data_IF_430204350686
#
_entry.id   IF_430204350686
#
_cell.length_a   1.000
_cell.length_b   1.000
_cell.length_c   1.000
_cell.angle_alpha   90.00
_cell.angle_beta   90.00
_cell.angle_gamma   90.00
#
_symmetry.space_group_name_H-M   'P 1'
#
loop_
_entity.id
_entity.type
_entity.pdbx_description
1 polymer ?
#
# COMPACT_ATOMS: atom_id res chain seq x y z
N UNK A 1 -20.27 -36.90 44.26
CA UNK A 1 -19.10 -37.54 43.58
C UNK A 1 -18.80 -36.97 42.27
N UNK A 2 -17.72 -36.36 42.26
CA UNK A 2 -16.54 -36.72 42.02
C UNK A 2 -16.54 -35.76 40.47
N UNK A 3 -16.42 -34.89 40.14
CA UNK A 3 -14.42 -34.13 40.33
C UNK A 3 -13.77 -34.53 39.04
N UNK A 4 -13.73 -33.58 38.79
CA UNK A 4 -12.34 -33.33 37.26
C UNK A 4 -10.88 -33.91 37.80
N UNK A 5 -10.58 -34.35 36.64
CA UNK A 5 -8.88 -33.55 36.68
C UNK A 5 -8.73 -33.22 34.72
N UNK A 6 -8.73 -32.28 34.74
CA UNK A 6 -7.63 -32.04 33.64
C UNK A 6 -5.94 -32.69 34.04
N UNK A 7 -5.16 -32.79 33.35
CA UNK A 7 -3.73 -32.49 33.19
C UNK A 7 -3.32 -31.71 31.46
N UNK A 8 -2.28 -30.63 31.58
CA UNK A 8 -1.17 -30.54 31.81
C UNK A 8 -0.27 -30.26 30.66
N UNK A 9 0.52 -28.86 30.93
CA UNK A 9 1.40 -28.96 29.68
C UNK A 9 2.54 -29.48 29.94
N UNK A 10 3.32 -29.84 28.41
CA UNK A 10 5.02 -29.81 28.11
C UNK A 10 5.02 -28.82 26.78
N UNK A 11 5.88 -27.90 26.22
CA UNK A 11 6.76 -27.70 27.24
C UNK A 11 8.03 -28.10 25.72
N UNK A 12 7.56 -27.39 24.51
CA UNK A 12 8.79 -27.61 23.08
C UNK A 12 8.96 -26.64 22.48
N UNK A 13 10.37 -25.73 23.03
CA UNK A 13 10.96 -24.99 21.71
C UNK A 13 10.68 -25.14 20.70
N UNK A 14 10.31 -23.83 20.09
CA UNK A 14 10.81 -24.39 18.55
C UNK A 14 11.21 -22.87 18.28
N UNK A 15 12.53 -23.21 18.23
CA UNK A 15 13.66 -21.85 18.24
C UNK A 15 13.10 -20.55 17.32
N UNK A 16 13.33 -19.21 16.70
CA UNK A 16 13.53 -18.24 16.42
C UNK A 16 15.13 -18.56 16.41
N UNK A 17 15.45 -18.47 14.85
CA UNK A 17 16.63 -18.18 14.39
C UNK A 17 16.80 -17.13 13.56
N UNK A 18 16.62 -15.64 13.82
CA UNK A 18 17.34 -14.43 13.59
C UNK A 18 18.58 -14.84 12.52
N UNK A 19 18.33 -14.42 11.40
CA UNK A 19 20.23 -14.11 10.68
C UNK A 19 19.83 -12.81 10.80
N UNK A 20 21.31 -12.37 11.74
CA UNK A 20 21.24 -11.24 11.79
C UNK A 20 21.75 -9.94 10.67
N UNK A 21 20.97 -8.64 10.92
CA UNK A 21 22.18 -7.46 10.38
C UNK A 21 21.08 -6.25 11.49
N UNK A 22 21.51 -5.95 12.81
CA UNK A 22 21.15 -4.88 13.34
C UNK A 22 20.98 -3.57 13.06
N UNK A 23 19.93 -4.05 12.55
CA UNK A 23 18.95 -2.62 12.21
C UNK A 23 18.06 -1.56 13.15
N UNK A 24 17.47 -0.95 13.57
CA UNK A 24 17.42 -0.30 14.63
C UNK A 24 15.31 -0.48 14.75
N UNK A 25 15.56 -1.36 15.76
CA UNK A 25 14.08 -1.62 16.20
C UNK A 25 13.51 -0.90 16.61
N UNK A 26 12.74 0.44 15.92
CA UNK A 26 11.93 0.88 16.44
C UNK A 26 10.46 0.30 16.90
N UNK A 27 9.80 0.78 18.02
CA UNK A 27 8.59 -0.17 18.33
C UNK A 27 7.43 0.36 17.58
N UNK A 28 6.98 -1.76 17.09
CA UNK A 28 5.84 -1.69 16.75
C UNK A 28 4.96 -1.39 16.80
N UNK A 29 4.54 0.22 15.76
CA UNK A 29 3.61 0.33 15.39
C UNK A 29 3.52 2.09 14.80
N UNK A 30 4.49 2.28 14.47
CA UNK A 30 5.04 3.77 14.15
C UNK A 30 4.82 4.06 12.50
N UNK A 31 4.53 3.20 11.42
CA UNK A 31 4.70 3.34 9.95
C UNK A 31 4.71 4.58 9.38
N UNK A 32 6.03 5.27 9.12
CA UNK A 32 5.93 6.42 8.05
C UNK A 32 5.98 6.10 6.94
N UNK A 33 4.33 7.24 6.31
CA UNK A 33 3.79 6.56 5.33
C UNK A 33 3.35 7.96 4.50
N UNK A 34 4.25 8.99 5.07
CA UNK A 34 4.79 9.90 4.33
C UNK A 34 6.70 10.40 4.31
N UNK A 35 6.48 10.86 2.71
CA UNK A 35 7.84 11.75 2.42
C UNK A 35 8.19 12.55 3.12
N UNK A 36 7.65 13.82 3.63
CA UNK A 36 7.68 14.55 4.37
C UNK A 36 8.04 14.39 5.79
N UNK A 37 7.16 13.30 6.22
CA UNK A 37 7.75 12.76 7.81
C UNK A 37 9.17 12.26 7.85
N UNK A 38 9.09 11.43 6.66
CA UNK A 38 10.70 10.54 6.72
C UNK A 38 11.62 11.81 6.22
N UNK A 39 11.70 12.88 5.82
CA UNK A 39 12.40 13.62 5.26
C UNK A 39 13.30 14.30 6.45
N UNK A 40 11.96 14.99 7.22
CA UNK A 40 12.11 15.52 8.30
C UNK A 40 12.70 14.82 9.72
N UNK A 41 12.65 13.40 9.75
CA UNK A 41 13.54 12.76 10.36
C UNK A 41 15.11 12.14 10.13
N UNK A 42 15.21 12.04 9.08
CA UNK A 42 16.43 11.78 8.07
C UNK A 42 17.54 12.34 9.35
N UNK A 43 17.66 14.23 9.40
CA UNK A 43 19.08 14.50 10.04
C UNK A 43 18.99 13.82 11.66
N UNK A 44 17.98 14.39 11.90
CA UNK A 44 17.54 13.60 13.71
C UNK A 44 18.36 12.01 13.68
N UNK A 45 17.73 10.98 12.84
CA UNK A 45 18.51 9.68 13.19
C UNK A 45 19.91 9.54 12.79
N UNK A 46 19.99 10.42 11.75
CA UNK A 46 21.99 11.02 11.21
C UNK A 46 22.73 11.26 12.67
N UNK A 47 21.90 12.38 13.22
CA UNK A 47 22.89 13.01 14.07
C UNK A 47 22.78 12.24 15.84
N UNK A 48 22.05 11.31 15.92
CA UNK A 48 21.57 10.04 16.50
C UNK A 48 22.61 9.00 16.73
N UNK A 49 22.69 8.78 15.66
CA UNK A 49 23.33 7.87 14.74
C UNK A 49 24.83 8.18 14.98
N UNK A 50 25.37 9.30 14.77
CA UNK A 50 26.34 9.91 14.93
C UNK A 50 26.91 10.21 16.43
N UNK A 51 26.26 10.43 17.37
CA UNK A 51 26.34 9.89 19.05
C UNK A 51 26.29 9.14 19.17
N UNK A 52 25.66 7.56 18.64
CA UNK A 52 25.42 6.43 19.43
C UNK A 52 26.62 5.77 18.57
N UNK A 53 27.08 6.24 17.52
CA UNK A 53 28.47 5.33 16.92
C UNK A 53 29.67 5.88 17.14
N UNK A 54 30.30 7.13 17.60
CA UNK A 54 31.18 7.85 18.11
C UNK A 54 31.87 6.48 18.93
N UNK A 55 33.01 6.14 18.46
CA UNK A 55 34.35 5.28 19.07
C UNK A 55 34.35 5.51 20.43
N UNK A 56 34.47 4.28 21.75
CA UNK A 56 34.91 4.37 22.83
C UNK A 56 36.04 4.33 22.88
N UNK A 57 36.72 6.08 22.84
CA UNK A 57 38.30 5.87 23.16
C UNK A 57 38.14 6.83 24.83
N UNK A 58 39.05 5.81 25.57
CA UNK A 58 38.77 6.12 27.34
C UNK A 58 39.34 7.08 27.64
N UNK A 59 39.72 7.88 26.74
CA UNK A 59 40.34 9.47 27.32
C UNK A 59 39.95 10.00 25.57
N UNK A 60 38.98 11.19 26.10
CA UNK A 60 38.62 12.38 24.82
C UNK A 60 39.28 13.59 25.76
N UNK A 61 39.60 14.24 24.66
CA UNK A 61 40.20 15.65 24.55
C UNK A 61 39.21 16.72 25.12
N UNK A 62 40.19 17.99 25.86
CA UNK A 62 38.74 19.34 26.22
C UNK A 62 38.02 19.43 24.67
N UNK A 63 38.52 19.30 23.96
CA UNK A 63 38.28 19.81 22.85
C UNK A 63 36.93 18.83 22.24
N UNK A 64 36.97 17.79 22.47
CA UNK A 64 36.09 16.59 22.12
C UNK A 64 34.66 16.71 23.01
N UNK A 65 35.21 17.08 24.77
CA UNK A 65 34.28 17.35 24.91
C UNK A 65 33.32 18.69 25.24
N UNK A 66 34.06 19.94 25.00
CA UNK A 66 33.77 21.15 24.67
C UNK A 66 32.31 20.89 23.31
N UNK A 67 33.10 19.84 22.10
CA UNK A 67 31.77 19.81 20.57
C UNK A 67 30.55 19.03 21.09
N UNK A 68 31.06 18.05 22.47
CA UNK A 68 30.04 17.29 22.67
C UNK A 68 28.66 18.17 23.40
N UNK A 69 29.12 19.17 24.14
CA UNK A 69 27.80 19.90 24.86
C UNK A 69 27.70 20.99 24.00
N UNK A 70 28.37 21.59 23.00
CA UNK A 70 27.49 21.80 21.62
C UNK A 70 26.38 21.45 21.25
N UNK A 71 26.80 20.32 20.81
CA UNK A 71 26.00 19.26 20.12
C UNK A 71 24.72 19.70 20.81
N UNK A 72 24.58 18.57 22.33
CA UNK A 72 23.85 18.84 23.27
C UNK A 72 22.55 20.01 23.05
N UNK A 73 23.18 21.14 23.19
CA UNK A 73 22.65 22.77 23.13
C UNK A 73 22.19 23.09 22.16
N UNK A 74 22.59 22.13 20.91
CA UNK A 74 21.95 22.54 19.68
C UNK A 74 21.04 21.59 19.18
N UNK A 75 21.30 20.55 19.80
CA UNK A 75 19.68 19.64 19.72
C UNK A 75 18.81 19.98 20.56
N UNK A 76 18.93 20.47 22.14
CA UNK A 76 17.60 21.30 22.87
C UNK A 76 17.31 22.84 22.56
N UNK A 77 18.02 23.50 21.55
CA UNK A 77 17.41 24.35 20.64
C UNK A 77 16.54 24.03 19.53
N UNK A 78 16.82 23.03 18.81
CA UNK A 78 16.36 22.68 18.04
C UNK A 78 14.99 21.99 17.65
N UNK A 79 14.69 21.02 19.48
CA UNK A 79 13.61 20.82 20.10
C UNK A 79 13.36 21.74 20.22
N UNK A 80 13.43 22.53 21.03
CA UNK A 80 12.64 23.88 21.30
C UNK A 80 11.92 24.48 20.21
N UNK A 81 12.44 25.26 18.89
CA UNK A 81 11.97 25.30 17.78
C UNK A 81 11.06 24.46 17.48
N UNK A 82 11.42 23.20 17.09
CA UNK A 82 10.06 22.19 16.94
C UNK A 82 8.82 22.00 17.57
N UNK A 83 9.06 22.26 18.67
CA UNK A 83 8.05 22.15 19.79
C UNK A 83 7.37 23.51 19.99
N UNK A 84 7.67 24.34 19.89
CA UNK A 84 6.89 25.71 19.11
C UNK A 84 5.81 25.41 18.09
N UNK A 85 6.45 24.84 16.89
CA UNK A 85 5.70 24.46 15.75
C UNK A 85 3.92 23.69 16.35
N UNK A 86 4.87 22.44 16.99
CA UNK A 86 3.93 21.36 17.89
C UNK A 86 2.88 22.13 18.30
N UNK A 87 3.04 22.59 19.02
CA UNK A 87 2.29 23.83 20.06
C UNK A 87 1.28 24.46 19.51
N UNK A 88 1.73 25.39 18.36
CA UNK A 88 1.07 25.94 17.53
C UNK A 88 -0.05 25.18 16.69
N UNK A 89 0.41 24.31 16.16
CA UNK A 89 -0.85 23.18 15.73
C UNK A 89 -1.62 22.40 16.35
N UNK A 90 -1.10 22.29 17.80
CA UNK A 90 -2.12 21.98 18.50
C UNK A 90 -3.16 23.09 19.48
N UNK A 91 -3.06 24.09 19.12
CA UNK A 91 -3.74 25.46 19.66
C UNK A 91 -4.78 25.53 18.21
N UNK A 92 -4.49 24.92 17.19
CA UNK A 92 -5.78 25.40 15.92
C UNK A 92 -6.53 24.25 15.77
N UNK A 93 -5.82 22.79 16.85
CA UNK A 93 -6.82 20.87 16.35
C UNK A 93 -6.78 21.03 17.99
N UNK A 94 -8.13 21.41 18.34
CA UNK A 94 -8.36 20.91 19.86
C UNK A 94 -8.72 19.84 19.92
N UNK A 95 -9.23 18.75 18.73
CA UNK A 95 -9.46 17.10 19.52
C UNK A 95 -7.94 16.45 19.09
N UNK A 96 -7.01 17.15 18.55
CA UNK A 96 -5.52 15.87 18.82
C UNK A 96 -4.69 16.99 19.77
N UNK A 97 -4.95 18.69 20.24
CA UNK A 97 -4.42 19.10 21.29
C UNK A 97 -3.78 18.42 21.62
N UNK A 98 -4.21 17.95 22.91
CA UNK A 98 -3.78 17.12 24.16
C UNK A 98 -3.11 16.14 23.89
N UNK A 99 -3.29 15.43 22.67
CA UNK A 99 -1.84 14.36 22.13
C UNK A 99 -0.82 14.47 21.88
N UNK A 100 -0.87 16.00 21.14
CA UNK A 100 0.23 16.81 20.39
C UNK A 100 1.09 17.63 21.72
N UNK A 101 0.51 18.10 22.49
CA UNK A 101 0.85 18.56 23.81
C UNK A 101 1.72 17.52 24.19
N UNK A 102 0.91 16.59 24.81
CA UNK A 102 2.25 15.50 25.47
C UNK A 102 3.50 14.82 24.87
N UNK A 103 3.42 14.66 23.80
CA UNK A 103 4.27 14.82 22.74
C UNK A 103 5.51 15.63 22.12
N UNK A 104 4.67 16.90 22.56
CA UNK A 104 5.81 18.02 22.86
C UNK A 104 6.80 17.92 23.73
N UNK A 105 5.85 17.92 24.90
CA UNK A 105 6.35 17.75 26.57
C UNK A 105 7.21 16.92 26.57
N UNK A 106 7.18 15.35 25.96
CA UNK A 106 7.83 14.40 25.73
C UNK A 106 9.62 14.74 25.34
N UNK A 107 9.35 14.85 24.13
CA UNK A 107 9.92 15.81 22.74
C UNK A 107 10.92 16.60 23.86
N UNK A 108 10.46 17.88 24.07
CA UNK A 108 11.30 18.86 25.29
C UNK A 108 11.84 18.38 26.37
N UNK A 109 11.85 17.40 26.71
CA UNK A 109 12.35 16.64 28.46
C UNK A 109 13.47 15.58 28.01
N UNK A 110 13.54 15.00 27.07
CA UNK A 110 14.40 14.43 25.82
C UNK A 110 15.76 15.37 25.74
N UNK A 111 15.03 16.42 24.72
CA UNK A 111 16.26 17.14 24.57
C UNK A 111 16.92 18.05 26.04
N UNK A 112 16.16 18.46 27.01
CA UNK A 112 16.72 18.83 27.69
C UNK A 112 17.50 17.48 28.59
N UNK A 113 16.96 16.35 28.80
CA UNK A 113 17.70 15.35 29.48
C UNK A 113 19.13 15.13 28.44
N UNK A 114 19.11 15.58 26.55
CA UNK A 114 20.45 15.40 25.93
C UNK A 114 21.04 16.64 26.32
N UNK A 115 21.32 17.65 26.62
CA UNK A 115 21.73 18.61 27.06
C UNK A 115 22.56 18.78 28.46
N UNK A 116 21.62 18.10 29.38
CA UNK A 116 22.25 17.74 30.77
C UNK A 116 23.24 17.09 30.73
N UNK A 117 22.92 15.87 30.29
CA UNK A 117 24.13 14.85 29.67
C UNK A 117 25.15 15.04 29.20
N UNK A 118 25.28 15.90 28.58
CA UNK A 118 26.29 16.68 27.67
C UNK A 118 27.28 17.68 28.51
N UNK A 119 26.53 18.31 29.59
CA UNK A 119 27.24 19.21 30.20
C UNK A 119 28.11 18.92 31.09
N UNK A 120 29.04 19.72 30.83
CA UNK A 120 30.28 19.54 30.83
C UNK A 120 31.11 20.09 32.83
N UNK A 121 30.08 21.71 32.80
CA UNK A 121 30.20 22.64 33.53
C UNK A 121 29.59 21.97 34.95
N UNK A 122 29.13 20.94 34.99
CA UNK A 122 28.67 20.27 36.34
C UNK A 122 29.99 19.23 36.79
N UNK A 123 30.85 18.97 35.96
CA UNK A 123 32.69 18.29 36.44
C UNK A 123 33.47 18.84 37.33
N UNK A 124 33.42 20.45 36.92
CA UNK A 124 34.44 20.85 37.38
C UNK A 124 34.39 20.86 38.86
N UNK A 125 33.73 20.19 39.28
CA UNK A 125 34.25 20.52 40.90
C UNK A 125 34.25 19.10 41.68
N UNK A 126 34.66 18.17 40.92
CA UNK A 126 35.61 17.23 41.48
C UNK A 126 36.77 17.05 40.83
N UNK A 127 37.75 17.23 41.76
CA UNK A 127 39.67 16.97 42.34
C UNK A 127 39.93 17.33 40.86
N UNK A 128 41.20 18.14 41.56
CA UNK A 128 42.54 18.53 40.70
C UNK A 128 43.65 17.67 41.11
N UNK A 129 43.86 16.21 40.61
CA UNK A 129 44.82 15.30 40.33
C UNK A 129 44.51 14.69 38.82
N UNK A 130 45.33 15.00 38.13
CA UNK A 130 45.02 14.76 36.31
C UNK A 130 44.79 13.41 35.86
N UNK A 131 43.51 12.81 36.24
CA UNK A 131 42.64 11.61 35.57
C UNK A 131 41.37 12.18 35.99
N UNK A 132 40.87 12.29 35.02
CA UNK A 132 39.67 12.94 35.13
C UNK A 132 39.24 11.74 33.94
N UNK A 133 38.48 10.30 34.97
CA UNK A 133 37.74 10.16 33.86
C UNK A 133 36.36 10.31 33.69
N UNK A 134 36.42 10.87 32.81
CA UNK A 134 34.44 10.92 31.97
C UNK A 134 34.06 9.63 31.58
N UNK A 135 33.24 9.54 32.49
CA UNK A 135 31.74 8.31 32.26
C UNK A 135 31.00 9.65 31.43
N UNK A 136 31.10 9.64 30.26
CA UNK A 136 29.46 10.55 29.53
C UNK A 136 29.07 9.72 29.68
N UNK A 137 27.87 9.56 30.31
CA UNK A 137 26.55 8.28 30.47
C UNK A 137 25.70 7.87 29.02
N UNK A 138 26.99 7.41 28.42
CA UNK A 138 26.39 7.17 26.60
C UNK A 138 25.41 6.41 26.77
N UNK A 139 25.03 5.81 27.81
CA UNK A 139 24.08 4.63 28.37
C UNK A 139 22.72 5.87 28.15
N UNK A 140 22.96 6.72 29.09
CA UNK A 140 21.83 7.88 29.52
C UNK A 140 21.39 9.07 27.72
N UNK A 141 22.86 8.96 27.32
CA UNK A 141 22.46 9.81 25.98
C UNK A 141 21.82 9.35 24.77
N UNK A 142 21.97 7.69 25.32
CA UNK A 142 21.17 7.06 24.19
C UNK A 142 20.03 6.49 24.26
N UNK A 143 19.55 6.44 25.17
CA UNK A 143 18.84 6.52 25.89
C UNK A 143 17.49 7.61 25.77
N UNK A 144 17.72 8.64 26.27
CA UNK A 144 17.74 10.16 25.84
C UNK A 144 17.64 10.48 24.47
N UNK A 145 18.76 10.19 23.61
CA UNK A 145 18.26 10.09 21.93
C UNK A 145 16.75 9.72 21.44
N UNK A 146 16.59 8.31 21.70
CA UNK A 146 15.64 7.65 21.65
C UNK A 146 14.48 7.76 22.10
N UNK A 147 14.41 7.95 23.18
CA UNK A 147 12.80 9.23 23.67
C UNK A 147 12.80 9.86 22.50
N UNK A 148 13.73 11.22 22.04
CA UNK A 148 13.71 12.08 21.24
C UNK A 148 13.42 11.89 20.04
N UNK A 149 13.87 10.29 19.27
CA UNK A 149 13.35 10.07 18.06
C UNK A 149 11.29 9.46 18.33
N UNK A 150 11.29 9.09 19.16
CA UNK A 150 10.13 8.60 19.41
C UNK A 150 9.19 9.85 19.80
N UNK A 151 9.12 10.51 20.88
CA UNK A 151 8.73 11.79 20.47
C UNK A 151 8.66 12.75 19.32
N UNK A 152 9.31 12.85 18.99
CA UNK A 152 9.67 13.56 17.67
C UNK A 152 8.89 12.90 16.55
N UNK A 153 8.88 11.55 16.87
CA UNK A 153 8.18 10.83 15.23
C UNK A 153 6.88 10.80 15.68
N UNK A 154 6.31 10.58 16.67
CA UNK A 154 4.98 11.38 17.40
C UNK A 154 4.55 12.13 16.94
N UNK A 155 5.15 13.46 17.68
CA UNK A 155 4.26 14.70 16.61
C UNK A 155 4.01 15.16 15.29
N UNK A 156 5.51 14.54 14.51
CA UNK A 156 5.05 14.58 13.29
C UNK A 156 3.95 13.81 12.79
N UNK A 157 3.85 12.32 13.27
CA UNK A 157 2.69 11.53 12.92
C UNK A 157 1.19 12.15 13.11
N UNK A 158 0.95 12.93 14.48
CA UNK A 158 0.05 13.49 15.21
C UNK A 158 -0.45 15.29 13.63
N UNK A 159 0.78 15.33 13.38
CA UNK A 159 0.87 16.93 12.11
C UNK A 159 0.18 16.18 10.84
N UNK A 160 0.75 15.07 10.68
CA UNK A 160 -0.06 13.73 9.63
C UNK A 160 -1.25 13.77 9.40
N UNK A 161 -2.03 13.43 10.77
CA UNK A 161 -3.24 13.24 10.89
C UNK A 161 -4.06 14.59 11.10
N UNK A 162 -3.56 15.85 10.83
CA UNK A 162 -4.35 17.19 10.87
C UNK A 162 -4.13 17.67 9.62
N UNK A 163 -3.29 17.22 8.46
CA UNK A 163 -3.37 17.13 7.10
C UNK A 163 -4.58 16.41 6.87
N UNK A 164 -4.77 14.89 7.15
CA UNK A 164 -5.96 14.52 6.75
C UNK A 164 -7.46 14.77 6.86
N UNK A 165 -7.27 15.47 8.19
CA UNK A 165 -8.63 16.09 8.83
C UNK A 165 -8.85 17.03 8.04
N UNK A 166 -7.47 17.84 7.29
CA UNK A 166 -8.08 19.20 6.16
C UNK A 166 -8.72 18.57 5.13
N UNK A 167 -7.94 17.22 4.41
CA UNK A 167 -8.39 16.95 3.14
C UNK A 167 -9.92 16.44 3.52
N UNK A 168 -10.37 15.81 4.34
CA UNK A 168 -11.37 15.19 5.11
C UNK A 168 -12.60 16.40 4.90
N UNK A 169 -12.27 17.35 5.78
CA UNK A 169 -12.87 18.96 6.08
C UNK A 169 -13.38 19.53 4.42
N UNK A 170 -12.30 19.27 3.81
CA UNK A 170 -12.31 20.12 1.95
C UNK A 170 -13.70 18.79 1.40
N UNK A 171 -13.34 17.48 2.07
CA UNK A 171 -14.07 17.05 0.93
C UNK A 171 -15.65 16.91 1.56
N UNK A 172 -15.94 16.80 2.76
CA UNK A 172 -16.95 17.37 3.42
C UNK A 172 -17.62 19.00 2.77
N UNK A 173 -17.27 19.78 2.45
CA UNK A 173 -17.68 20.78 1.67
C UNK A 173 -18.05 20.80 0.05
N UNK A 174 -17.31 20.26 0.04
CA UNK A 174 -17.38 19.74 -1.87
C UNK A 174 -18.97 18.32 -2.01
N UNK A 175 -18.97 17.99 -0.99
CA UNK A 175 -20.05 16.88 -0.86
C UNK A 175 -21.23 17.72 -0.52
N UNK A 176 -21.41 19.18 0.11
CA UNK A 176 -22.78 19.26 0.43
C UNK A 176 -23.00 20.67 -0.15
N UNK A 177 -21.95 20.94 -1.25
CA UNK A 177 -22.03 21.71 -2.28
C UNK A 177 -22.40 20.64 -3.84
N UNK A 178 -22.53 19.73 -3.50
CA UNK A 178 -23.09 18.44 -4.80
C UNK A 178 -24.04 18.38 -4.53
N UNK A 179 -24.43 18.09 -3.15
CA UNK A 179 -25.99 17.65 -2.72
C UNK A 179 -26.91 18.60 -3.13
N UNK A 180 -26.53 19.93 -2.83
CA UNK A 180 -26.91 20.93 -3.15
C UNK A 180 -27.46 20.74 -4.75
N UNK A 181 -26.47 21.27 -5.35
CA UNK A 181 -26.14 20.77 -6.61
C UNK A 181 -27.34 19.85 -7.61
N UNK A 182 -27.55 18.79 -6.62
CA UNK A 182 -28.31 17.83 -7.24
C UNK A 182 -29.73 17.88 -7.33
N UNK A 183 -29.94 18.84 -6.94
CA UNK A 183 -31.66 19.30 -6.15
C UNK A 183 -31.82 20.82 -6.71
N UNK A 184 -30.64 21.34 -7.49
CA UNK A 184 -31.26 22.66 -7.94
C UNK A 184 -32.17 22.38 -9.02
N UNK A 185 -33.11 22.99 -8.99
CA UNK A 185 -34.04 22.91 -10.48
C UNK A 185 -34.47 24.81 -10.91
N UNK A 186 -33.61 25.57 -10.98
CA UNK A 186 -33.39 26.94 -11.79
C UNK A 186 -31.86 27.26 -12.44
N UNK A 187 -31.86 27.55 -13.27
CA UNK A 187 -30.36 27.87 -14.00
C UNK A 187 -29.58 29.08 -13.47
N UNK A 188 -30.43 30.12 -12.77
CA UNK A 188 -29.71 31.63 -11.75
C UNK A 188 -29.28 30.78 -10.47
N UNK A 189 -30.10 29.85 -9.63
CA UNK A 189 -29.08 28.95 -8.64
C UNK A 189 -28.33 28.66 -8.94
N UNK A 190 -28.42 27.55 -10.19
CA UNK A 190 -26.92 26.18 -10.37
C UNK A 190 -25.91 26.87 -10.46
N UNK A 191 -26.03 28.66 -11.19
CA UNK A 191 -24.44 29.18 -11.78
C UNK A 191 -24.09 29.87 -10.72
N UNK A 192 -24.91 30.03 -9.57
CA UNK A 192 -24.09 30.41 -7.88
C UNK A 192 -23.59 29.02 -7.33
N UNK A 193 -24.51 27.97 -7.22
CA UNK A 193 -23.85 27.18 -6.33
C UNK A 193 -22.66 26.01 -7.03
N UNK A 194 -22.71 26.09 -8.60
CA UNK A 194 -21.56 25.49 -9.66
C UNK A 194 -20.23 26.52 -8.95
N UNK A 195 -20.26 27.50 -8.90
CA UNK A 195 -19.57 28.71 -8.53
C UNK A 195 -18.70 28.41 -7.39
N UNK A 196 -19.50 27.77 -6.02
CA UNK A 196 -18.94 27.13 -4.84
C UNK A 196 -18.44 26.50 -4.95
N UNK A 197 -19.44 25.38 -5.56
CA UNK A 197 -18.68 23.88 -5.92
C UNK A 197 -16.93 23.79 -6.36
N UNK A 198 -17.01 24.75 -7.33
CA UNK A 198 -15.66 24.70 -8.28
C UNK A 198 -14.59 25.75 -7.56
N UNK A 199 -14.62 26.57 -6.66
CA UNK A 199 -13.75 26.92 -5.34
C UNK A 199 -13.56 25.93 -4.55
N UNK A 200 -14.53 24.92 -4.01
CA UNK A 200 -14.18 24.07 -3.03
C UNK A 200 -13.73 22.71 -3.85
N UNK A 201 -13.99 22.18 -5.03
CA UNK A 201 -13.37 21.65 -5.78
C UNK A 201 -11.87 21.77 -6.34
N UNK A 202 -11.05 23.26 -6.53
CA UNK A 202 -9.68 23.47 -6.58
C UNK A 202 -8.87 23.59 -5.09
N UNK A 203 -9.31 23.99 -4.13
CA UNK A 203 -9.46 23.74 -2.46
C UNK A 203 -8.82 22.31 -2.49
N UNK A 204 -9.72 21.13 -2.52
CA UNK A 204 -9.46 19.96 -2.91
C UNK A 204 -9.07 19.26 -3.02
N UNK A 205 -8.84 19.94 -4.70
CA UNK A 205 -7.42 19.11 -5.91
C UNK A 205 -6.30 19.70 -5.38
N UNK A 206 -5.72 20.85 -4.59
CA UNK A 206 -4.69 20.78 -3.97
C UNK A 206 -4.24 20.36 -2.55
N UNK A 207 -5.57 19.99 -2.20
CA UNK A 207 -4.63 19.54 -0.81
C UNK A 207 -4.80 17.69 -1.41
N UNK A 208 -5.22 17.37 -1.84
CA UNK A 208 -5.56 15.44 -2.29
C UNK A 208 -4.13 15.79 -3.66
N UNK A 209 -3.93 16.86 -4.37
CA UNK A 209 -2.32 16.77 -4.88
C UNK A 209 -1.19 16.80 -4.35
N UNK A 210 -0.97 17.58 -2.84
CA UNK A 210 -0.01 17.94 -2.16
C UNK A 210 0.24 16.36 -1.41
N UNK A 211 -0.76 15.89 -1.10
CA UNK A 211 -0.85 14.65 -0.05
C UNK A 211 0.00 13.44 -0.95
N UNK A 212 -0.88 13.57 -2.81
CA UNK A 212 -0.41 12.31 -3.17
C UNK A 212 0.88 12.54 -3.61
N UNK A 213 1.68 13.39 -3.82
CA UNK A 213 3.29 13.64 -3.83
C UNK A 213 3.92 13.68 -2.81
N UNK A 214 3.21 13.58 -2.04
CA UNK A 214 3.75 13.40 -0.18
C UNK A 214 3.66 11.41 0.14
N UNK A 215 2.63 10.74 -0.54
CA UNK A 215 2.63 9.60 -0.40
C UNK A 215 4.08 8.94 -0.43
N UNK A 216 4.40 7.88 0.00
CA UNK A 216 5.42 6.60 0.02
C UNK A 216 5.07 5.85 -0.93
N UNK A 217 4.02 5.24 -1.00
CA UNK A 217 3.92 3.73 -1.46
C UNK A 217 2.84 4.32 -2.95
N UNK A 218 3.74 3.99 -3.85
CA UNK A 218 3.60 4.57 -5.33
C UNK A 218 2.30 3.34 -5.69
N UNK A 219 1.65 2.31 -4.88
CA UNK A 219 0.39 2.09 -5.52
C UNK A 219 -0.89 2.87 -5.22
N UNK A 220 -0.53 3.27 -3.82
CA UNK A 220 -1.37 4.30 -3.37
C UNK A 220 -1.45 5.66 -3.79
N UNK A 221 -0.45 6.16 -4.53
CA UNK A 221 -0.32 7.19 -5.30
C UNK A 221 -0.48 7.49 -6.52
N UNK A 222 -0.48 6.12 -7.23
CA UNK A 222 -1.17 5.82 -8.56
C UNK A 222 -2.93 5.94 -8.58
N UNK A 223 -3.06 4.55 -7.26
CA UNK A 223 -4.98 4.97 -7.27
C UNK A 223 -5.27 6.54 -6.73
N UNK A 224 -4.24 7.28 -5.52
CA UNK A 224 -5.20 8.74 -5.74
C UNK A 224 -4.91 9.65 -6.91
N UNK A 225 -3.98 8.99 -7.60
CA UNK A 225 -4.17 9.94 -9.35
C UNK A 225 -5.09 9.20 -10.54
N UNK A 226 -5.55 8.55 -9.95
CA UNK A 226 -7.17 7.69 -10.97
C UNK A 226 -7.74 8.41 -10.35
N UNK A 227 -8.33 8.42 -8.71
CA UNK A 227 -9.43 9.17 -8.18
C UNK A 227 -9.83 10.66 -8.41
N UNK A 228 -8.37 11.33 -8.45
CA UNK A 228 -8.28 12.76 -8.74
C UNK A 228 -8.57 12.98 -10.34
N UNK A 229 -8.21 12.32 -11.38
CA UNK A 229 -8.35 11.97 -12.93
C UNK A 229 -10.16 12.21 -12.99
N UNK A 230 -10.74 11.02 -12.32
CA UNK A 230 -12.26 10.71 -12.39
C UNK A 230 -12.87 12.26 -11.85
N UNK A 231 -12.34 12.54 -10.86
CA UNK A 231 -13.03 14.26 -10.52
C UNK A 231 -13.03 15.29 -11.16
N UNK A 232 -11.94 15.19 -12.06
CA UNK A 232 -11.84 16.47 -12.83
C UNK A 232 -12.65 16.34 -14.10
N UNK A 233 -12.16 14.94 -14.51
CA UNK A 233 -13.34 14.46 -15.80
C UNK A 233 -15.09 15.01 -15.26
N UNK A 234 -15.30 14.47 -14.12
CA UNK A 234 -16.39 14.90 -13.91
C UNK A 234 -17.01 16.02 -13.56
N UNK A 235 -16.35 17.10 -13.32
CA UNK A 235 -16.36 18.04 -12.97
C UNK A 235 -16.44 18.70 -14.35
N UNK A 236 -15.53 18.57 -15.92
CA UNK A 236 -16.05 18.94 -16.72
C UNK A 236 -17.19 18.73 -17.37
N UNK A 237 -18.28 17.30 -17.39
CA UNK A 237 -19.08 16.88 -17.41
C UNK A 237 -20.17 17.44 -16.70
N UNK A 238 -20.46 17.59 -15.30
CA UNK A 238 -21.37 18.21 -14.57
C UNK A 238 -22.02 19.43 -15.10
N UNK A 239 -21.64 20.57 -15.87
CA UNK A 239 -21.64 21.60 -16.18
C UNK A 239 -22.96 21.29 -17.22
N UNK A 240 -22.57 20.13 -18.33
CA UNK A 240 -23.49 19.70 -19.27
C UNK A 240 -24.45 19.09 -18.76
N UNK A 241 -24.05 17.81 -18.11
CA UNK A 241 -25.09 16.83 -17.23
C UNK A 241 -26.39 18.06 -16.64
N UNK A 242 -25.90 18.48 -15.84
CA UNK A 242 -27.14 19.29 -15.04
C UNK A 242 -27.54 20.76 -16.03
N UNK A 243 -27.10 21.13 -16.69
CA UNK A 243 -27.61 22.12 -17.90
C UNK A 243 -28.68 21.60 -18.98
N UNK A 244 -28.60 19.91 -19.27
CA UNK A 244 -29.26 19.64 -20.12
C UNK A 244 -30.69 19.07 -19.02
N UNK A 245 -30.45 18.56 -17.75
CA UNK A 245 -31.49 18.14 -16.90
C UNK A 245 -32.31 19.77 -16.25
N UNK A 246 -31.85 20.86 -16.37
CA UNK A 246 -32.49 22.09 -16.21
C UNK A 246 -33.51 22.53 -17.90
N UNK A 247 -33.13 21.98 -18.95
CA UNK A 247 -33.47 22.61 -20.23
C UNK A 247 -34.46 21.21 -20.50
N UNK A 248 -34.59 19.96 -20.35
CA UNK A 248 -35.30 18.75 -20.31
C UNK A 248 -35.80 18.14 -19.00
N UNK A 249 -36.34 18.67 -18.12
CA UNK A 249 -36.84 18.39 -16.70
C UNK A 249 -37.81 17.25 -16.79
N UNK A 250 -38.17 16.37 -17.88
CA UNK A 250 -39.09 15.21 -17.87
C UNK A 250 -38.49 13.91 -19.04
N UNK A 251 -36.97 14.40 -19.21
CA UNK A 251 -36.19 13.90 -19.56
C UNK A 251 -35.61 12.84 -18.41
N UNK A 252 -35.76 11.40 -18.72
CA UNK A 252 -35.30 10.16 -17.44
C UNK A 252 -33.85 10.03 -17.73
N UNK A 253 -33.44 10.24 -19.36
CA UNK A 253 -31.71 9.68 -19.52
C UNK A 253 -31.31 10.89 -19.09
N UNK A 254 -31.96 12.26 -19.19
CA UNK A 254 -31.04 13.63 -18.26
C UNK A 254 -30.68 13.39 -17.04
N UNK A 255 -31.64 12.97 -16.32
CA UNK A 255 -31.72 12.95 -15.20
C UNK A 255 -30.76 11.48 -14.73
N UNK A 256 -30.93 10.46 -15.62
CA UNK A 256 -29.72 9.55 -15.04
C UNK A 256 -28.52 9.99 -15.29
N UNK A 257 -28.16 10.63 -16.46
CA UNK A 257 -26.67 11.12 -16.66
C UNK A 257 -26.29 11.86 -15.35
N UNK A 258 -27.30 13.09 -15.32
CA UNK A 258 -26.22 14.06 -14.06
C UNK A 258 -26.48 12.87 -12.77
N UNK A 259 -27.36 12.11 -12.94
CA UNK A 259 -27.05 11.00 -10.93
C UNK A 259 -25.67 10.61 -11.29
N UNK A 260 -25.64 9.59 -12.83
CA UNK A 260 -24.24 8.91 -12.96
C UNK A 260 -22.97 10.01 -13.00
N UNK A 261 -23.07 11.19 -12.91
CA UNK A 261 -22.14 11.89 -12.92
C UNK A 261 -21.62 12.00 -11.34
N UNK A 262 -22.63 12.80 -10.46
CA UNK A 262 -22.66 12.72 -9.02
C UNK A 262 -22.22 11.31 -8.42
N UNK A 263 -22.64 10.20 -8.74
CA UNK A 263 -22.32 9.05 -8.14
C UNK A 263 -21.08 8.30 -8.18
N UNK A 264 -19.98 9.31 -9.46
CA UNK A 264 -19.09 8.61 -9.91
C UNK A 264 -18.02 9.14 -8.98
N UNK A 265 -18.63 10.92 -8.96
CA UNK A 265 -17.77 11.71 -7.96
C UNK A 265 -17.82 11.61 -6.54
N UNK A 266 -19.16 10.91 -5.73
CA UNK A 266 -18.68 10.04 -4.54
C UNK A 266 -18.11 9.44 -4.06
N UNK A 267 -17.75 8.38 -5.29
CA UNK A 267 -17.08 7.00 -5.04
C UNK A 267 -15.83 7.71 -5.44
N UNK A 268 -15.32 8.55 -6.37
CA UNK A 268 -13.83 9.18 -6.18
C UNK A 268 -13.54 9.59 -4.91
N UNK A 269 -14.46 10.63 -4.53
CA UNK A 269 -14.15 10.90 -3.07
C UNK A 269 -13.74 10.10 -2.06
N UNK A 270 -14.36 9.21 -2.10
CA UNK A 270 -14.47 8.13 -0.91
C UNK A 270 -13.28 7.43 -1.25
N UNK A 271 -13.13 7.26 -2.34
CA UNK A 271 -11.21 6.37 -2.96
C UNK A 271 -10.24 7.65 -2.42
N UNK A 272 -10.18 8.34 -2.47
CA UNK A 272 -9.49 9.66 -1.81
C UNK A 272 -9.50 9.76 -0.41
N UNK A 273 -10.26 9.40 0.49
CA UNK A 273 -10.21 9.32 1.90
C UNK A 273 -9.97 7.91 2.54
N UNK A 274 -10.30 6.85 1.83
CA UNK A 274 -9.85 5.52 1.87
C UNK A 274 -8.40 5.89 1.83
N UNK A 275 -7.89 6.50 0.95
CA UNK A 275 -5.90 6.38 0.80
C UNK A 275 -5.45 7.03 1.65
N UNK A 276 -6.25 8.08 2.13
CA UNK A 276 -5.19 8.87 3.47
C UNK A 276 -5.46 8.43 4.57
N UNK A 277 -6.91 7.50 4.72
CA UNK A 277 -6.97 7.58 6.14
C UNK A 277 -6.56 5.85 6.15
N UNK A 278 -5.77 5.12 5.20
CA UNK A 278 -5.69 3.58 4.85
C UNK A 278 -7.01 2.65 5.57
N UNK A 279 -8.22 3.68 6.25
CA UNK A 279 -9.19 2.81 6.35
C UNK A 279 -10.00 2.05 5.36
N UNK A 280 -9.95 0.71 5.00
CA UNK A 280 -10.61 0.31 4.05
C UNK A 280 -12.36 0.01 4.68
N UNK A 281 -13.19 0.39 3.74
CA UNK A 281 -15.00 -0.01 4.22
C UNK A 281 -15.42 -1.05 4.71
N UNK A 282 -14.04 -1.98 4.01
CA UNK A 282 -14.62 -3.49 4.70
C UNK A 282 -13.17 -4.14 4.30
N UNK A 283 -13.61 -5.15 5.96
CA UNK A 283 -12.24 -5.83 5.98
C UNK A 283 -11.98 -6.71 4.65
N UNK A 284 -12.10 -6.41 3.72
CA UNK A 284 -11.21 -7.06 2.48
C UNK A 284 -9.75 -6.73 2.71
N UNK A 285 -9.21 -7.95 3.55
CA UNK A 285 -7.59 -8.34 3.34
C UNK A 285 -7.29 -8.46 1.91
N UNK A 286 -6.68 -7.80 1.34
CA UNK A 286 -6.15 -7.82 -0.54
C UNK A 286 -5.56 -9.14 -0.42
N UNK A 287 -5.95 -10.32 0.03
CA UNK A 287 -6.01 -11.48 -0.49
C UNK A 287 -6.62 -11.43 -2.20
N UNK A 288 -6.24 -10.74 -2.31
CA UNK A 288 -6.43 -10.34 -4.19
C UNK A 288 -5.23 -12.00 -3.86
N UNK A 289 -5.84 -12.66 -4.29
CA UNK A 289 -5.74 -14.49 -5.67
C UNK A 289 -4.01 -14.12 -6.07
N UNK A 290 -3.64 -14.55 -5.14
CA UNK A 290 -1.84 -15.26 -5.39
C UNK A 290 -1.60 -15.41 -7.11
N UNK A 291 -1.34 -14.22 -7.38
CA UNK A 291 -0.91 -14.75 -9.29
C UNK A 291 -0.50 -16.10 -9.71
N UNK A 292 -1.08 -16.97 -11.05
CA UNK A 292 -1.00 -17.76 -11.25
C UNK A 292 0.66 -18.24 -11.37
N UNK A 293 1.23 -16.88 -11.26
CA UNK A 293 3.16 -17.27 -11.77
C UNK A 293 3.58 -17.08 -10.41
N UNK A 294 2.93 -16.37 -9.47
CA UNK A 294 3.43 -16.67 -7.99
C UNK A 294 3.14 -17.95 -7.56
N UNK A 295 1.94 -18.27 -7.75
CA UNK A 295 1.57 -19.71 -7.10
C UNK A 295 2.55 -20.89 -7.87
N UNK A 296 2.97 -21.42 -9.70
CA UNK A 296 3.57 -21.49 -9.82
C UNK A 296 5.07 -21.40 -9.27
N UNK A 297 5.62 -19.97 -8.95
CA UNK A 297 7.04 -20.23 -8.16
C UNK A 297 6.86 -20.38 -6.91
N UNK A 298 5.90 -20.28 -6.20
CA UNK A 298 5.86 -20.92 -4.44
C UNK A 298 6.02 -22.42 -4.93
N UNK A 299 5.17 -23.23 -5.52
CA UNK A 299 4.92 -24.46 -6.09
C UNK A 299 6.42 -25.10 -6.41
N UNK A 300 7.07 -24.61 -7.22
CA UNK A 300 8.85 -24.73 -7.54
C UNK A 300 9.17 -24.54 -6.28
N UNK A 301 9.37 -23.54 -5.60
CA UNK A 301 10.26 -23.77 -4.49
C UNK A 301 10.23 -24.85 -3.56
N UNK A 302 8.61 -25.34 -3.25
CA UNK A 302 8.26 -26.21 -2.72
C UNK A 302 8.99 -27.73 -2.54
N UNK A 303 8.59 -27.75 -4.80
CA UNK A 303 9.62 -28.98 -5.18
C UNK A 303 11.04 -29.11 -4.96
N UNK A 304 11.90 -27.85 -4.80
CA UNK A 304 13.44 -27.86 -4.67
C UNK A 304 13.24 -27.79 -3.38
N UNK A 305 13.14 -27.56 -2.49
CA UNK A 305 13.13 -28.16 -1.15
C UNK A 305 13.09 -29.61 -0.49
N UNK A 306 12.68 -30.47 -1.66
CA UNK A 306 12.71 -31.64 -1.58
C UNK A 306 14.05 -32.20 -2.13
N UNK A 307 14.87 -31.94 -2.28
CA UNK A 307 16.31 -32.27 -2.23
C UNK A 307 16.73 -31.82 -1.27
N UNK A 308 16.81 -31.00 -0.44
CA UNK A 308 17.58 -30.87 0.68
C UNK A 308 16.88 -31.92 2.22
N UNK A 309 15.41 -31.74 1.69
CA UNK A 309 14.46 -32.56 2.75
C UNK A 309 13.28 -33.34 2.23
N UNK A 310 13.70 -34.59 2.81
CA UNK A 310 12.53 -35.18 1.40
C UNK A 310 11.21 -35.43 2.31
N UNK A 311 11.41 -35.21 3.59
CA UNK A 311 9.98 -35.17 4.39
C UNK A 311 9.54 -33.78 4.46
N UNK A 312 9.71 -32.56 4.13
CA UNK A 312 9.54 -31.16 4.28
C UNK A 312 7.92 -30.90 3.66
N UNK A 313 7.28 -31.49 2.38
CA UNK A 313 6.14 -31.45 2.52
C UNK A 313 5.46 -32.86 2.44
N UNK A 314 3.81 -32.61 2.32
CA UNK A 314 2.95 -33.90 2.60
C UNK A 314 2.74 -34.09 0.71
N UNK A 315 2.36 -35.07 0.32
CA UNK A 315 2.17 -35.48 -1.11
C UNK A 315 0.60 -34.58 -1.30
N UNK A 316 0.08 -34.39 -0.49
CA UNK A 316 -1.28 -34.26 -0.44
C UNK A 316 -1.50 -32.56 -0.77
N UNK A 317 -0.65 -31.83 0.07
CA UNK A 317 -0.30 -30.39 -0.08
C UNK A 317 0.29 -29.98 -1.56
N UNK A 318 1.00 -30.85 -1.94
CA UNK A 318 1.63 -30.85 -3.71
C UNK A 318 0.74 -30.84 -4.50
N UNK A 319 -0.31 -32.30 -4.40
CA UNK A 319 -1.32 -32.17 -5.59
C UNK A 319 -2.27 -30.82 -5.49
N UNK A 320 -2.82 -30.84 -3.96
CA UNK A 320 -3.45 -29.73 -3.52
C UNK A 320 -3.36 -28.29 -4.52
N UNK A 321 -1.83 -28.21 -4.34
CA UNK A 321 -1.21 -26.54 -5.09
C UNK A 321 -1.38 -27.14 -6.11
N UNK A 322 -0.59 -27.72 -6.99
CA UNK A 322 -0.60 -27.78 -8.22
C UNK A 322 -2.40 -27.76 -8.66
N UNK A 323 -3.49 -28.47 -7.71
CA UNK A 323 -5.11 -28.19 -8.75
C UNK A 323 -5.18 -26.82 -8.62
N UNK A 324 -4.95 -25.78 -7.23
CA UNK A 324 -5.19 -24.85 -6.97
C UNK A 324 -5.06 -23.92 -8.84
N UNK A 325 -3.18 -24.12 -8.51
CA UNK A 325 -3.27 -23.58 -9.74
C UNK A 325 -3.96 -23.58 -10.92
N UNK A 326 -4.20 -24.57 -11.16
CA UNK A 326 -4.67 -25.34 -12.60
C UNK A 326 -6.00 -25.01 -12.85
N UNK A 327 -7.23 -24.80 -11.35
CA UNK A 327 -8.52 -24.50 -11.56
C UNK A 327 -8.39 -22.88 -12.13
N UNK A 328 -7.40 -22.00 -11.62
CA UNK A 328 -7.50 -20.54 -12.17
C UNK A 328 -6.42 -20.41 -13.05
N UNK A 329 -6.38 -21.83 -14.45
CA UNK A 329 -6.13 -21.41 -15.69
C UNK A 329 -7.51 -21.55 -16.39
N UNK A 330 -8.58 -21.73 -15.99
CA UNK A 330 -10.11 -22.27 -16.08
C UNK A 330 -10.15 -20.85 -16.98
N UNK A 331 -10.25 -19.80 -15.96
CA UNK A 331 -10.22 -18.86 -16.29
C UNK A 331 -9.61 -18.13 -18.09
N UNK A 332 -9.02 -18.69 -18.54
CA UNK A 332 -8.24 -18.54 -19.74
C UNK A 332 -9.35 -19.63 -20.95
N UNK A 333 -9.55 -20.85 -20.54
CA UNK A 333 -10.19 -21.98 -21.23
C UNK A 333 -11.66 -21.98 -21.33
N UNK A 334 -12.37 -21.07 -20.40
CA UNK A 334 -13.71 -20.69 -19.91
C UNK A 334 -13.83 -19.31 -20.85
N UNK A 335 -13.29 -18.58 -20.80
CA UNK A 335 -13.53 -17.47 -21.86
C UNK A 335 -14.17 -17.46 -23.22
N UNK A 336 -14.84 -16.94 -23.89
CA UNK A 336 -15.47 -16.93 -25.00
C UNK A 336 -14.14 -16.55 -25.89
N UNK A 337 -12.78 -15.33 -25.67
CA UNK A 337 -11.95 -14.97 -26.52
C UNK A 337 -11.17 -15.65 -26.75
N UNK A 338 -10.84 -16.44 -25.72
CA UNK A 338 -9.44 -17.74 -26.00
C UNK A 338 -9.29 -18.84 -27.40
N UNK A 339 -9.19 -18.71 -28.07
CA UNK A 339 -8.89 -19.48 -29.66
C UNK A 339 -8.59 -20.68 -29.23
N UNK A 340 -9.11 -21.31 -29.85
CA UNK A 340 -9.20 -22.74 -29.91
C UNK A 340 -7.84 -24.27 -29.42
N UNK A 341 -6.89 -23.03 -30.76
CA UNK A 341 -5.80 -23.79 -30.48
C UNK A 341 -5.28 -23.53 -28.79
N UNK A 342 -5.08 -22.33 -28.35
CA UNK A 342 -4.73 -21.53 -27.36
C UNK A 342 -5.49 -22.29 -26.21
N UNK A 343 -6.61 -22.93 -26.25
CA UNK A 343 -7.31 -23.34 -25.10
C UNK A 343 -7.05 -24.85 -24.93
N UNK A 344 -7.02 -25.96 -26.23
CA UNK A 344 -6.49 -26.57 -26.04
C UNK A 344 -5.01 -27.36 -25.87
N UNK A 345 -4.42 -26.19 -26.17
CA UNK A 345 -2.83 -25.98 -25.95
C UNK A 345 -2.48 -26.07 -23.86
N UNK A 346 -3.22 -24.87 -23.46
CA UNK A 346 -3.23 -24.93 -22.32
C UNK A 346 -3.60 -26.43 -21.33
N UNK A 347 -4.87 -26.74 -22.08
CA UNK A 347 -5.37 -28.02 -21.50
C UNK A 347 -4.49 -29.16 -21.95
N UNK A 348 -3.92 -29.46 -22.56
CA UNK A 348 -2.95 -30.25 -22.86
C UNK A 348 -1.62 -30.03 -21.69
N UNK A 349 -1.13 -28.99 -21.55
CA UNK A 349 -0.03 -28.41 -20.76
C UNK A 349 -0.83 -29.12 -19.15
N UNK A 350 -1.60 -28.39 -18.64
CA UNK A 350 -2.21 -28.46 -17.47
C UNK A 350 -2.38 -30.44 -17.61
N UNK A 351 -3.03 -30.85 -18.16
CA UNK A 351 -2.73 -32.64 -18.20
C UNK A 351 -1.24 -32.73 -18.16
N UNK A 352 -0.62 -32.50 -19.32
CA UNK A 352 1.14 -32.86 -18.51
C UNK A 352 1.63 -32.66 -17.56
N UNK A 353 1.40 -31.03 -16.87
CA UNK A 353 1.84 -31.14 -15.43
C UNK A 353 1.06 -31.71 -13.94
N UNK A 354 -0.22 -32.55 -14.23
CA UNK A 354 -0.88 -33.73 -13.75
C UNK A 354 -0.19 -34.60 -13.59
N UNK A 355 0.79 -35.37 -15.16
CA UNK A 355 0.97 -36.47 -15.13
C UNK A 355 2.62 -36.41 -14.62
N UNK A 356 3.01 -35.17 -14.38
CA UNK A 356 4.63 -35.19 -14.62
C UNK A 356 4.51 -35.00 -12.38
N UNK A 357 3.58 -34.24 -12.05
CA UNK A 357 3.46 -34.30 -10.58
C UNK A 357 3.57 -35.74 -9.89
N UNK A 358 2.27 -36.72 -10.92
CA UNK A 358 2.10 -38.08 -10.41
C UNK A 358 3.46 -38.94 -10.46
N UNK A 359 4.15 -38.48 -11.34
CA UNK A 359 5.27 -39.41 -11.50
C UNK A 359 6.17 -38.80 -10.63
N UNK A 360 6.61 -37.51 -10.46
CA UNK A 360 7.41 -37.07 -9.73
C UNK A 360 7.08 -37.68 -7.57
N UNK A 361 5.71 -37.47 -7.45
CA UNK A 361 5.31 -38.31 -6.08
C UNK A 361 5.40 -39.77 -6.37
N UNK A 362 5.71 -40.45 -7.04
CA UNK A 362 6.01 -42.13 -7.29
C UNK A 362 7.70 -41.98 -6.75
N UNK A 363 8.24 -41.19 -7.75
CA UNK A 363 9.72 -41.59 -7.35
C UNK A 363 9.76 -41.19 -6.17
N UNK A 364 9.23 -39.94 -5.48
CA UNK A 364 9.73 -39.25 -4.03
C UNK A 364 9.28 -40.06 -3.06
N UNK A 365 7.91 -41.12 -2.93
CA UNK A 365 7.97 -42.23 -2.01
C UNK A 365 8.92 -43.15 -2.07
N UNK A 366 9.07 -43.69 -3.31
CA UNK A 366 10.26 -44.44 -3.41
C UNK A 366 11.69 -44.19 -2.91
N UNK A 367 11.96 -42.63 -3.06
CA UNK A 367 13.29 -42.05 -2.69
C UNK A 367 13.12 -42.32 -0.88
N UNK A 368 12.30 -42.02 -0.30
CA UNK A 368 11.47 -41.85 1.62
C UNK A 368 11.94 -43.68 1.70
N UNK A 369 11.41 -44.39 0.81
CA UNK A 369 11.80 -46.24 1.33
C UNK A 369 13.23 -46.12 1.03
N UNK A 370 13.98 -46.12 -0.05
CA UNK A 370 15.20 -46.53 -0.37
C UNK A 370 16.02 -45.49 -1.04
N UNK A 371 17.44 -45.33 -0.32
CA UNK A 371 18.25 -44.36 -0.82
C UNK A 371 19.45 -45.00 -1.78
N UNK A 372 18.87 -45.26 -2.98
CA UNK A 372 20.30 -45.53 -4.10
C UNK A 372 20.57 -44.26 -4.72
N UNK A 373 21.32 -44.49 -5.68
CA UNK A 373 22.05 -43.27 -6.32
C UNK A 373 21.14 -43.18 -7.93
N UNK A 374 20.65 -44.16 -7.90
CA UNK A 374 19.85 -44.58 -9.20
C UNK A 374 18.63 -43.37 -8.89
N UNK A 375 17.83 -44.00 -7.49
CA UNK A 375 16.29 -43.27 -7.14
C UNK A 375 16.43 -41.79 -6.98
N UNK A 376 18.08 -41.23 -6.86
CA UNK A 376 18.14 -39.74 -6.57
C UNK A 376 18.24 -38.78 -7.77
N UNK A 377 18.85 -39.51 -8.68
CA UNK A 377 19.13 -39.35 -10.27
C UNK A 377 17.65 -38.99 -10.96
N UNK A 378 16.70 -40.04 -10.57
CA UNK A 378 15.43 -40.21 -11.32
C UNK A 378 14.49 -39.17 -10.30
N UNK A 379 15.10 -39.04 -9.24
CA UNK A 379 13.96 -37.53 -8.62
C UNK A 379 14.16 -36.50 -9.24
N UNK A 380 15.76 -36.17 -9.08
CA UNK A 380 16.21 -35.13 -10.08
C UNK A 380 15.82 -34.70 -11.23
N UNK A 381 15.72 -35.61 -11.82
CA UNK A 381 14.81 -36.15 -13.71
C UNK A 381 13.56 -35.21 -13.67
N UNK A 382 12.61 -36.10 -12.22
CA UNK A 382 11.29 -35.40 -12.39
C UNK A 382 11.41 -34.43 -11.60
N UNK A 383 11.74 -33.63 -11.16
CA UNK A 383 11.89 -32.34 -10.62
C UNK A 383 12.41 -31.33 -11.66
N UNK A 384 13.23 -31.85 -13.05
CA UNK A 384 13.17 -30.70 -13.86
C UNK A 384 12.13 -31.11 -14.60
N UNK A 385 11.31 -32.07 -14.93
CA UNK A 385 10.54 -31.82 -15.86
C UNK A 385 9.06 -31.23 -15.35
N UNK A 386 8.46 -31.52 -14.17
CA UNK A 386 7.26 -31.34 -13.65
C UNK A 386 7.77 -29.09 -13.26
N UNK A 387 9.14 -28.95 -13.50
CA UNK A 387 9.23 -27.29 -13.14
C UNK A 387 9.49 -26.93 -14.56
N UNK A 388 9.77 -27.81 -15.72
CA UNK A 388 9.90 -27.28 -17.51
C UNK A 388 8.01 -27.57 -17.68
N UNK A 389 7.24 -28.53 -17.46
CA UNK A 389 6.24 -28.41 -17.94
C UNK A 389 5.54 -26.94 -16.94
N UNK A 390 5.62 -26.63 -15.75
CA UNK A 390 4.77 -25.48 -15.15
C UNK A 390 5.87 -24.34 -16.23
N UNK A 391 6.72 -24.23 -16.28
CA UNK A 391 7.53 -22.64 -17.63
C UNK A 391 6.62 -22.99 -18.71
N UNK A 392 6.66 -24.35 -19.46
CA UNK A 392 5.71 -24.16 -20.94
C UNK A 392 4.18 -23.60 -20.68
N UNK A 393 3.63 -24.38 -19.58
CA UNK A 393 1.98 -23.61 -19.06
C UNK A 393 2.18 -21.78 -18.73
N UNK A 394 3.08 -21.40 -18.01
CA UNK A 394 3.21 -20.07 -17.82
C UNK A 394 3.64 -19.21 -18.84
N UNK A 395 4.41 -19.72 -19.78
CA UNK A 395 4.61 -19.18 -21.10
C UNK A 395 3.27 -19.12 -22.11
N UNK A 396 2.63 -20.33 -22.03
CA UNK A 396 1.31 -20.33 -23.06
C UNK A 396 0.38 -19.33 -22.52
N UNK A 397 -0.11 -19.38 -21.41
CA UNK A 397 -0.57 -18.53 -20.09
C UNK A 397 -0.35 -17.24 -20.86
N UNK A 398 0.84 -16.31 -20.70
CA UNK A 398 1.39 -15.15 -20.71
C UNK A 398 0.87 -15.05 -22.57
N UNK A 399 1.57 -15.77 -23.52
CA UNK A 399 1.45 -15.69 -24.89
C UNK A 399 -0.34 -15.69 -25.36
N UNK A 400 -1.45 -15.88 -24.22
CA UNK A 400 -2.65 -16.13 -24.76
C UNK A 400 -2.96 -15.02 -24.66
N UNK A 401 -2.45 -14.59 -23.07
CA UNK A 401 -3.39 -13.21 -22.89
C UNK A 401 -2.72 -11.88 -23.36
N UNK A 402 -1.25 -11.84 -23.76
CA UNK A 402 -0.87 -10.70 -24.60
C UNK A 402 -1.27 -10.53 -25.98
N UNK A 403 -1.90 -12.16 -26.54
CA UNK A 403 -2.56 -11.80 -28.10
C UNK A 403 -3.80 -11.35 -27.96
N UNK A 404 -4.56 -11.84 -26.65
CA UNK A 404 -5.78 -11.87 -26.36
C UNK A 404 -5.92 -9.84 -26.64
N UNK A 405 -5.17 -9.40 -25.61
CA UNK A 405 -5.24 -7.95 -25.23
C UNK A 405 -4.92 -7.07 -26.27
N UNK A 406 -3.52 -7.45 -27.59
CA UNK A 406 -3.66 -6.76 -28.55
C UNK A 406 -4.57 -7.05 -30.01
N UNK A 407 -5.06 -8.06 -29.83
CA UNK A 407 -6.22 -8.28 -30.93
C UNK A 407 -7.44 -7.26 -30.32
N UNK A 408 -7.54 -7.31 -29.24
CA UNK A 408 -8.74 -6.64 -28.62
C UNK A 408 -8.74 -4.67 -29.05
N UNK A 409 -7.54 -4.67 -28.14
CA UNK A 409 -7.03 -2.86 -28.52
C UNK A 409 -6.97 -2.90 -29.76
N UNK A 410 -6.36 -3.66 -30.61
CA UNK A 410 -6.40 -3.31 -32.19
C UNK A 410 -7.61 -3.33 -32.55
N UNK A 411 -8.64 -4.28 -32.27
CA UNK A 411 -9.98 -4.12 -32.59
C UNK A 411 -11.33 -2.83 -32.79
N UNK A 412 -10.55 -2.50 -31.06
CA UNK A 412 -11.38 -1.00 -30.40
C UNK A 412 -10.59 0.22 -31.21
N UNK A 413 -9.29 0.23 -31.64
CA UNK A 413 -8.65 1.59 -31.91
C UNK A 413 -9.30 2.44 -32.86
N UNK A 414 -10.30 2.27 -33.43
CA UNK A 414 -10.58 3.13 -34.20
C UNK A 414 -12.07 3.72 -33.97
N UNK A 415 -12.46 3.17 -32.89
CA UNK A 415 -13.53 3.75 -31.77
C UNK A 415 -14.65 3.49 -32.98
N UNK A 416 -14.64 2.82 -33.93
CA UNK A 416 -15.87 3.26 -35.02
C UNK A 416 -17.40 2.96 -34.52
N UNK A 417 -17.61 1.61 -33.59
CA UNK A 417 -18.70 2.02 -32.59
C UNK A 417 -19.18 3.01 -31.61
N UNK A 418 -18.36 3.97 -31.33
CA UNK A 418 -18.65 4.84 -30.53
C UNK A 418 -18.84 5.86 -31.74
N UNK A 419 -18.49 6.01 -32.90
CA UNK A 419 -18.56 7.17 -33.57
C UNK A 419 -19.68 7.08 -34.59
N UNK A 420 -20.25 5.50 -34.37
CA UNK A 420 -21.64 5.52 -34.98
C UNK A 420 -22.64 5.85 -34.35
N UNK A 421 -22.45 5.46 -33.06
CA UNK A 421 -23.20 5.61 -31.91
C UNK A 421 -23.69 7.09 -32.18
N UNK A 422 -22.63 8.21 -32.01
CA UNK A 422 -22.76 9.29 -31.98
C UNK A 422 -23.12 10.09 -33.21
N UNK A 423 -23.39 9.46 -34.48
CA UNK A 423 -23.85 9.88 -35.80
C UNK A 423 -25.32 9.63 -35.27
N UNK A 424 -25.60 8.23 -34.85
CA UNK A 424 -27.18 8.17 -35.13
C UNK A 424 -27.81 8.63 -34.22
N UNK A 425 -27.39 9.18 -33.07
CA UNK A 425 -27.56 9.72 -31.91
C UNK A 425 -27.92 11.19 -32.77
N UNK A 426 -27.00 12.27 -33.44
CA UNK A 426 -27.35 13.23 -33.86
C UNK A 426 -28.76 13.25 -34.85
N UNK A 427 -28.69 12.12 -35.61
CA UNK A 427 -29.44 11.67 -36.55
C UNK A 427 -31.01 11.28 -36.04
N UNK A 428 -31.09 11.12 -34.72
CA UNK A 428 -32.35 10.80 -34.13
C UNK A 428 -33.16 9.17 -34.53
N UNK A 429 -32.14 8.51 -35.09
CA UNK A 429 -32.74 6.75 -35.63
C UNK A 429 -32.43 6.36 -34.04
N UNK A 430 -33.26 6.22 -33.11
CA UNK A 430 -33.15 4.92 -32.62
C UNK A 430 -33.37 3.52 -32.06
N UNK A 431 -33.81 2.96 -33.54
CA UNK A 431 -33.56 1.90 -33.67
C UNK A 431 -32.05 1.30 -34.37
N UNK A 432 -30.95 2.26 -34.81
CA UNK A 432 -30.01 2.35 -34.77
C UNK A 432 -29.21 2.67 -33.59
N UNK A 433 -29.84 2.99 -33.11
CA UNK A 433 -28.45 3.77 -31.86
C UNK A 433 -28.85 2.70 -30.58
N UNK A 434 -29.98 1.82 -30.29
CA UNK A 434 -30.29 0.78 -29.51
C UNK A 434 -28.85 -0.11 -30.14
N UNK A 435 -28.81 -0.63 -31.39
CA UNK A 435 -27.99 -1.77 -31.98
C UNK A 435 -26.55 -1.41 -31.31
N UNK A 436 -26.04 0.21 -31.76
CA UNK A 436 -24.93 0.59 -31.74
C UNK A 436 -24.53 0.68 -29.74
N UNK A 437 -25.58 0.67 -29.27
CA UNK A 437 -25.61 0.60 -27.75
C UNK A 437 -25.36 -0.89 -27.07
N UNK A 438 -25.87 -1.76 -27.86
CA UNK A 438 -25.78 -2.90 -27.47
C UNK A 438 -24.70 -3.67 -27.87
N UNK A 439 -23.86 -3.50 -29.15
CA UNK A 439 -22.47 -3.50 -29.41
C UNK A 439 -21.60 -2.70 -28.29
N UNK A 440 -21.61 -1.46 -28.37
CA UNK A 440 -20.85 -0.82 -27.05
C UNK A 440 -20.74 -1.43 -25.86
N UNK A 441 -22.06 -1.87 -25.11
CA UNK A 441 -21.97 -2.84 -24.47
C UNK A 441 -20.74 -4.55 -24.06
N UNK A 442 -21.54 -4.95 -25.23
CA UNK A 442 -20.65 -5.96 -25.45
C UNK A 442 -19.01 -5.83 -25.77
N UNK A 443 -18.95 -4.52 -26.22
CA UNK A 443 -17.16 -4.01 -26.47
C UNK A 443 -16.68 -4.02 -24.81
N UNK A 444 -17.33 -3.26 -24.23
CA UNK A 444 -17.29 -3.01 -22.40
C UNK A 444 -17.09 -4.52 -21.43
N UNK A 445 -17.84 -5.41 -22.01
CA UNK A 445 -17.74 -6.50 -21.16
C UNK A 445 -16.64 -7.10 -21.82
N UNK A 446 -16.36 -7.31 -23.06
CA UNK A 446 -14.76 -7.81 -23.58
C UNK A 446 -13.91 -7.42 -23.33
N UNK A 447 -14.14 -6.17 -22.99
CA UNK A 447 -12.52 -4.93 -22.31
C UNK A 447 -12.25 -5.08 -20.60
N UNK A 448 -13.63 -5.61 -19.97
CA UNK A 448 -13.58 -6.11 -18.73
C UNK A 448 -13.09 -7.37 -17.99
N UNK A 449 -13.34 -8.66 -18.95
CA UNK A 449 -12.94 -9.07 -18.74
C UNK A 449 -11.36 -9.49 -19.69
#
# INVERSE_FOLDING_TARGET
MAASPGPAGVGGAGAVYGSGSSGFALDSGLEIKTRSVEQTLLPLVSQITTLINHKDNTKKSDKTLQAIQRVGQAVNLAVGRFVKVGEAIANENWDLKEEINIACIEAKQAGETIAALTDITNLNHLESDGQITIFTDKTGVIKAARLLLSSVTKVLLLADRVVIKQIITSRNKVLATMERLEKVNSFQEFVQIFSQFGNEMVEFAHLSGDRQNDLKDEKKKAKMAAARAVLEKCTMMLLTASKTCLRHPNCESAHKNKEGVFDRMKVALDKVIEIVTDCKPNGETDISSISIFTGIKEFKMNIEALRENLYFQSKENLSVTLEVILERTEDFTDSAYTSHEHRERILELSTQARMELQQLISVWIQAQSKKTKSIAEELELSILKISHSLNELKKELHSTATQLAADLLKYHADHVVLKALKLTGVEGNLEALAEYACKLSEQKEQLVE
#
